data_IF_745844525882
#
_entry.id   IF_745844525882
#
_cell.length_a   1.000
_cell.length_b   1.000
_cell.length_c   1.000
_cell.angle_alpha   90.00
_cell.angle_beta   90.00
_cell.angle_gamma   90.00
#
_symmetry.space_group_name_H-M   'P 1'
#
loop_
_entity.id
_entity.type
_entity.pdbx_description
1 polymer ?
#
# COMPACT_ATOMS: atom_id res chain seq x y z
N UNK A 1 -35.60 12.51 -40.41
CA UNK A 1 -35.69 12.75 -39.29
C UNK A 1 -35.11 11.36 -38.01
N UNK A 2 -36.26 10.48 -38.20
CA UNK A 2 -36.65 9.81 -37.39
C UNK A 2 -35.22 8.59 -37.61
N UNK A 3 -34.45 8.52 -38.63
CA UNK A 3 -33.30 7.63 -38.64
C UNK A 3 -32.23 8.14 -38.38
N UNK A 4 -32.10 9.64 -38.42
CA UNK A 4 -31.16 10.52 -37.51
C UNK A 4 -31.09 10.53 -35.84
N UNK A 5 -32.31 10.11 -35.21
CA UNK A 5 -32.40 10.67 -34.20
C UNK A 5 -32.26 9.10 -33.41
N UNK A 6 -32.50 7.98 -34.12
CA UNK A 6 -32.01 6.81 -33.76
C UNK A 6 -30.62 6.72 -33.81
N UNK A 7 -29.82 6.85 -34.73
CA UNK A 7 -28.47 7.25 -34.76
C UNK A 7 -27.88 8.06 -34.10
N UNK A 8 -28.31 8.99 -33.20
CA UNK A 8 -27.89 9.70 -32.43
C UNK A 8 -27.78 9.31 -30.98
N UNK A 9 -29.31 8.60 -30.93
CA UNK A 9 -29.66 7.22 -29.43
C UNK A 9 -28.81 6.00 -29.50
N UNK A 10 -28.35 5.48 -30.71
CA UNK A 10 -27.04 4.19 -30.45
C UNK A 10 -26.01 5.12 -29.93
N UNK A 11 -25.48 5.88 -30.49
CA UNK A 11 -24.30 6.71 -30.53
C UNK A 11 -24.46 6.83 -29.61
N UNK A 12 -25.16 7.91 -28.32
CA UNK A 12 -25.47 8.14 -27.05
C UNK A 12 -25.28 6.97 -26.11
N UNK A 13 -25.74 5.66 -26.53
CA UNK A 13 -25.89 4.45 -26.05
C UNK A 13 -24.46 3.57 -25.83
N UNK A 14 -23.98 3.96 -27.07
CA UNK A 14 -22.48 3.58 -27.28
C UNK A 14 -21.32 4.17 -26.22
N UNK A 15 -21.78 5.55 -26.59
CA UNK A 15 -20.89 6.46 -25.37
C UNK A 15 -20.86 6.06 -23.49
N UNK A 16 -22.68 5.83 -23.50
CA UNK A 16 -22.85 5.52 -22.19
C UNK A 16 -21.90 4.19 -21.80
N UNK A 17 -22.02 3.55 -22.28
CA UNK A 17 -21.41 1.83 -22.40
C UNK A 17 -19.60 2.06 -22.49
N UNK A 18 -19.37 3.14 -23.16
CA UNK A 18 -17.73 3.35 -22.60
C UNK A 18 -17.23 4.28 -21.63
N UNK A 19 -18.34 4.92 -21.01
CA UNK A 19 -17.64 6.13 -19.92
C UNK A 19 -18.01 4.37 -18.75
N UNK A 20 -18.95 3.87 -18.76
CA UNK A 20 -18.84 3.30 -17.42
C UNK A 20 -17.38 1.90 -17.74
N UNK A 21 -17.15 1.23 -18.60
CA UNK A 21 -15.94 1.09 -18.92
C UNK A 21 -15.09 2.08 -18.02
N UNK A 22 -14.58 3.21 -18.80
CA UNK A 22 -13.21 3.78 -18.35
C UNK A 22 -13.48 3.93 -16.44
N UNK A 23 -14.76 4.54 -16.12
CA UNK A 23 -15.04 4.55 -14.22
C UNK A 23 -15.04 3.25 -14.16
N UNK A 24 -14.71 2.36 -14.56
CA UNK A 24 -14.94 0.83 -13.54
C UNK A 24 -13.40 0.63 -13.70
N UNK A 25 -12.43 0.97 -14.85
CA UNK A 25 -11.07 1.07 -15.02
C UNK A 25 -10.23 1.90 -13.73
N UNK A 26 -10.63 3.20 -13.92
CA UNK A 26 -10.33 3.61 -13.11
C UNK A 26 -10.51 3.72 -11.52
N UNK A 27 -11.85 2.92 -10.77
CA UNK A 27 -11.30 2.47 -9.68
C UNK A 27 -10.82 1.53 -9.78
N UNK A 28 -10.08 0.90 -10.71
CA UNK A 28 -8.89 -0.68 -10.17
C UNK A 28 -8.26 -0.20 -10.20
N UNK A 29 -7.22 1.54 -10.76
CA UNK A 29 -6.64 1.65 -10.53
C UNK A 29 -6.22 2.61 -9.32
N UNK A 30 -7.39 2.88 -8.71
CA UNK A 30 -7.52 3.98 -7.37
C UNK A 30 -6.97 3.06 -6.45
N UNK A 31 -8.12 2.16 -6.49
CA UNK A 31 -7.14 0.73 -5.39
C UNK A 31 -5.83 0.26 -5.45
N UNK A 32 -5.55 0.08 -6.54
CA UNK A 32 -3.86 0.04 -6.55
C UNK A 32 -3.14 0.89 -6.13
N UNK A 33 -3.39 2.52 -6.65
CA UNK A 33 -2.19 3.74 -6.05
C UNK A 33 -2.94 3.74 -4.23
N UNK A 34 -3.81 3.62 -4.20
CA UNK A 34 -3.71 3.34 -2.85
C UNK A 34 -3.51 2.41 -2.01
N UNK A 35 -3.09 1.32 -2.39
CA UNK A 35 -2.22 0.24 -1.92
C UNK A 35 -0.78 0.49 -2.01
N UNK A 36 -0.20 1.14 -3.18
CA UNK A 36 1.15 1.58 -2.74
C UNK A 36 1.39 3.16 -1.91
N UNK A 37 0.45 3.55 -2.02
CA UNK A 37 0.15 4.14 -1.10
C UNK A 37 0.80 4.38 0.57
N UNK A 38 -0.07 3.16 1.28
CA UNK A 38 0.12 2.65 2.06
C UNK A 38 1.44 2.06 2.92
N UNK A 39 1.62 1.18 1.59
CA UNK A 39 3.23 0.95 1.56
C UNK A 39 4.60 1.67 2.14
N UNK A 40 4.16 3.44 1.31
CA UNK A 40 5.08 4.75 1.24
C UNK A 40 4.79 4.90 3.30
N UNK A 41 3.41 4.64 3.60
CA UNK A 41 3.41 5.42 4.71
C UNK A 41 4.25 4.46 5.99
N UNK A 42 3.78 3.14 5.66
CA UNK A 42 4.16 2.22 6.62
C UNK A 42 5.52 2.20 7.16
N UNK A 43 5.95 2.48 5.32
CA UNK A 43 7.77 2.28 5.49
C UNK A 43 8.07 3.47 6.21
N UNK A 44 7.49 4.43 5.96
CA UNK A 44 8.07 5.56 6.77
C UNK A 44 7.50 5.80 8.01
N UNK A 45 6.54 4.74 8.27
CA UNK A 45 6.81 4.71 10.14
C UNK A 45 7.80 3.70 10.46
N UNK A 46 8.04 2.83 9.70
CA UNK A 46 9.50 1.73 10.42
C UNK A 46 10.55 2.98 10.55
N UNK A 47 11.14 3.43 9.55
CA UNK A 47 12.32 4.40 10.22
C UNK A 47 12.03 5.62 10.92
N UNK A 48 11.12 5.85 11.47
CA UNK A 48 10.60 6.65 12.56
C UNK A 48 10.33 6.16 13.95
N UNK A 49 9.78 5.11 13.85
CA UNK A 49 9.47 4.03 15.26
C UNK A 49 10.76 3.37 15.28
N UNK A 50 11.00 3.23 14.66
CA UNK A 50 12.64 2.43 15.35
C UNK A 50 13.37 3.14 15.70
N UNK A 51 13.89 4.52 15.01
CA UNK A 51 14.69 5.38 15.89
C UNK A 51 13.92 5.64 17.25
N UNK A 52 12.64 6.09 17.26
CA UNK A 52 11.63 6.08 18.81
C UNK A 52 12.19 5.20 19.58
N UNK A 53 12.02 3.62 19.18
CA UNK A 53 12.53 2.38 20.50
C UNK A 53 14.01 2.70 20.35
N UNK A 54 14.91 3.11 19.59
CA UNK A 54 16.09 2.61 20.18
C UNK A 54 16.81 3.63 21.32
N UNK A 55 15.89 4.75 20.89
CA UNK A 55 15.75 5.82 22.39
C UNK A 55 15.02 5.76 23.80
N UNK A 56 14.19 4.75 23.49
CA UNK A 56 13.61 4.62 24.48
C UNK A 56 14.45 3.14 25.27
N UNK A 57 14.93 2.50 24.84
CA UNK A 57 16.10 1.28 25.15
C UNK A 57 17.28 2.10 25.73
N UNK A 58 17.73 3.01 25.36
CA UNK A 58 19.05 3.84 25.69
C UNK A 58 18.49 4.59 27.37
N UNK A 59 17.46 4.92 27.15
CA UNK A 59 16.28 5.83 28.29
C UNK A 59 15.98 4.25 29.40
N UNK A 60 15.98 3.33 29.39
CA UNK A 60 16.04 2.23 30.50
C UNK A 60 14.49 2.11 30.21
N UNK A 61 13.38 2.39 29.11
CA UNK A 61 11.97 2.52 28.81
C UNK A 61 11.68 1.74 27.77
N UNK A 62 11.59 0.26 28.18
CA UNK A 62 11.66 -0.51 27.27
C UNK A 62 10.20 -0.38 26.61
N UNK A 63 9.78 -1.13 25.50
CA UNK A 63 8.09 -0.73 24.78
C UNK A 63 7.88 -1.91 24.00
N UNK A 64 7.80 -3.10 24.66
CA UNK A 64 7.14 -4.25 23.99
C UNK A 64 6.10 -4.47 22.97
N UNK A 65 5.08 -3.38 23.14
CA UNK A 65 3.73 -2.98 22.51
C UNK A 65 4.42 -2.29 20.94
N UNK A 66 5.49 -1.65 20.96
CA UNK A 66 6.05 -0.83 19.68
C UNK A 66 6.77 -1.62 18.74
N UNK A 67 7.85 -2.50 19.71
CA UNK A 67 8.67 -3.95 19.00
C UNK A 67 7.44 -4.68 18.26
N UNK A 68 6.16 -5.04 19.02
CA UNK A 68 5.67 -6.34 18.51
C UNK A 68 4.71 -5.10 16.76
N UNK A 69 4.45 -3.92 17.19
CA UNK A 69 3.64 -3.05 16.04
C UNK A 69 4.65 -2.85 14.73
N UNK A 70 6.09 -2.52 15.26
CA UNK A 70 6.93 -2.79 13.63
C UNK A 70 7.31 -3.98 13.44
N UNK A 71 7.35 -5.13 13.79
CA UNK A 71 6.91 -6.53 13.39
C UNK A 71 6.09 -6.70 12.84
N UNK A 72 4.86 -6.04 13.15
CA UNK A 72 3.25 -6.24 12.38
C UNK A 72 3.41 -5.86 11.12
N UNK A 73 4.02 -4.45 11.02
CA UNK A 73 4.33 -3.53 9.66
C UNK A 73 4.93 -4.13 8.72
N UNK A 74 6.47 -4.69 9.11
CA UNK A 74 7.66 -5.14 8.78
C UNK A 74 7.08 -6.37 7.97
N UNK A 75 6.21 -7.16 8.52
CA UNK A 75 5.72 -8.61 7.91
C UNK A 75 4.76 -8.09 6.79
N UNK A 76 3.90 -6.95 7.11
CA UNK A 76 3.32 -6.50 6.28
C UNK A 76 4.00 -6.02 4.77
N UNK A 77 4.83 -5.30 5.19
CA UNK A 77 5.51 -4.98 3.90
C UNK A 77 6.03 -5.81 3.13
N UNK A 78 6.61 -6.98 4.19
CA UNK A 78 7.13 -8.35 3.12
C UNK A 78 5.87 -8.80 2.51
N UNK A 79 4.98 -9.60 3.52
CA UNK A 79 4.50 -10.21 2.86
C UNK A 79 2.99 -10.10 2.16
N UNK A 80 2.72 -8.68 2.34
CA UNK A 80 1.42 -7.88 1.86
C UNK A 80 0.55 -8.76 3.07
N UNK A 81 -0.98 -8.03 3.47
CA UNK A 81 -1.97 -8.23 4.10
C UNK A 81 -1.94 -7.64 5.42
N UNK A 82 -2.17 -8.65 6.17
CA UNK A 82 -2.01 -8.39 7.82
C UNK A 82 -2.99 -7.05 8.01
N UNK A 83 -2.96 -6.61 9.45
CA UNK A 83 -3.89 -5.46 10.40
C UNK A 83 -4.28 -3.97 9.35
N UNK A 84 -2.70 -4.43 8.84
CA UNK A 84 -3.13 -2.32 7.99
C UNK A 84 -3.14 -3.17 6.30
N UNK A 85 -3.77 -4.47 5.57
CA UNK A 85 -4.00 -3.88 4.47
C UNK A 85 -3.00 -3.81 3.31
N UNK A 86 -1.63 -4.11 3.62
CA UNK A 86 -0.55 -4.38 2.76
C UNK A 86 -0.43 -4.76 1.69
N UNK A 87 0.15 -3.98 0.51
CA UNK A 87 0.43 -4.63 -0.51
C UNK A 87 1.95 -5.23 -0.59
N UNK A 88 2.11 -6.71 -0.97
CA UNK A 88 4.12 -6.70 -1.26
C UNK A 88 4.15 -6.06 -2.63
N UNK A 89 5.00 -5.19 -2.63
CA UNK A 89 5.46 -4.78 -4.01
C UNK A 89 6.69 -6.01 -4.67
N UNK A 90 6.37 -6.01 -5.91
CA UNK A 90 6.95 -7.22 -6.46
C UNK A 90 8.27 -6.55 -7.16
N UNK A 91 8.97 -5.32 -6.45
CA UNK A 91 10.16 -5.05 -6.96
C UNK A 91 11.01 -5.31 -6.73
N UNK A 92 12.37 -6.22 -6.89
CA UNK A 92 13.15 -7.20 -6.34
C UNK A 92 14.04 -6.11 -5.71
N UNK A 93 14.67 -4.62 -6.02
CA UNK A 93 15.45 -4.15 -5.50
C UNK A 93 14.72 -3.80 -3.90
N UNK A 94 13.43 -3.05 -4.48
CA UNK A 94 13.19 -2.67 -2.85
C UNK A 94 13.04 -4.11 -1.58
N UNK A 95 12.57 -5.39 -2.09
CA UNK A 95 12.30 -6.41 -1.87
C UNK A 95 13.83 -7.37 -0.95
N UNK A 96 14.76 -7.02 -1.53
CA UNK A 96 16.07 -7.22 -1.01
C UNK A 96 16.34 -5.99 0.27
N UNK A 97 15.78 -4.57 0.01
CA UNK A 97 16.62 -3.71 0.72
C UNK A 97 15.54 -3.90 2.39
N UNK A 98 14.18 -4.51 2.19
CA UNK A 98 13.18 -4.82 3.29
C UNK A 98 14.05 -6.25 3.87
N UNK A 99 14.61 -7.19 3.24
CA UNK A 99 15.02 -8.11 3.58
C UNK A 99 16.38 -7.44 4.71
N UNK A 100 17.15 -7.07 4.48
CA UNK A 100 18.28 -6.24 4.80
C UNK A 100 17.85 -5.83 5.82
N UNK A 101 16.76 -4.54 6.14
CA UNK A 101 15.93 -4.26 6.79
C UNK A 101 15.51 -4.79 8.18
N UNK A 102 14.85 -5.58 7.70
CA UNK A 102 14.52 -6.80 8.51
C UNK A 102 15.11 -7.79 9.80
N UNK A 103 16.70 -8.17 8.68
CA UNK A 103 17.82 -8.83 9.08
C UNK A 103 18.35 -7.84 10.31
N UNK A 104 18.79 -6.81 9.99
CA UNK A 104 19.05 -5.66 10.94
C UNK A 104 18.15 -5.30 12.07
N UNK A 105 16.53 -5.07 11.58
CA UNK A 105 15.67 -5.07 13.28
C UNK A 105 16.02 -6.45 13.98
N UNK A 106 15.73 -7.50 13.40
CA UNK A 106 16.26 -8.62 14.96
C UNK A 106 17.34 -8.86 15.26
N UNK A 107 18.50 -7.67 14.77
CA UNK A 107 19.71 -8.29 15.42
C UNK A 107 19.78 -6.79 16.77
N UNK A 108 19.06 -5.78 16.57
CA UNK A 108 18.81 -4.65 16.86
C UNK A 108 17.55 -4.67 18.28
N UNK A 109 16.79 -5.81 18.15
CA UNK A 109 16.20 -6.18 19.37
C UNK A 109 16.63 -7.13 20.59
#
# INVERSE_FOLDING_TARGET
MKKIKSAMTLIQSVLVILMMGFVTVMIIRIDALQGTARVINYAGIIHGATQREVKLEIAERPNDQLIEYLDEILNGLKFGGGKYNLVSLKDETYQQDLDEQMKYWQVLK
#
